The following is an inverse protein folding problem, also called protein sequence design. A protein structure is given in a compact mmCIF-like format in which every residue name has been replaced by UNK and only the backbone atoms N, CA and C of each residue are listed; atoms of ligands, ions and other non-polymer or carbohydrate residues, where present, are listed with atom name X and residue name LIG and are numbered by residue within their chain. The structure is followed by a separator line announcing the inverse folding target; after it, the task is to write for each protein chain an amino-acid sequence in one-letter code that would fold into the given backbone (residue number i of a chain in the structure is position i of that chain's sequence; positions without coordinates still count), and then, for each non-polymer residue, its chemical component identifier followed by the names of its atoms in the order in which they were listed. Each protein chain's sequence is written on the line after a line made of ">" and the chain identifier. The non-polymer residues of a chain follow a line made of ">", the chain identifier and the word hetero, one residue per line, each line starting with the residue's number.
data_IF_281792843434
#
_entry.id   IF_281792843434
#
_cell.length_a   1.000
_cell.length_b   1.000
_cell.length_c   1.000
_cell.angle_alpha   90.00
_cell.angle_beta   90.00
_cell.angle_gamma   90.00
#
_symmetry.space_group_name_H-M   'P 1'
#
loop_
_entity.id
_entity.type
_entity.pdbx_description
1 polymer ?
#
# COMPACT_ATOMS: atom_id res chain seq x y z
N UNK A 1 3.11 6.39 -22.08
CA UNK A 1 4.65 6.16 -21.80
C UNK A 1 4.51 7.10 -20.15
N UNK A 2 4.09 8.20 -19.81
CA UNK A 2 3.97 7.93 -18.05
C UNK A 2 3.42 7.17 -17.45
N UNK A 3 2.25 7.27 -17.52
CA UNK A 3 1.38 6.01 -16.89
C UNK A 3 2.17 4.90 -16.80
N UNK A 4 2.86 4.41 -17.78
CA UNK A 4 3.70 2.98 -17.74
C UNK A 4 5.15 2.94 -16.97
N UNK A 5 5.56 3.58 -16.93
CA UNK A 5 7.01 3.85 -16.00
C UNK A 5 6.24 4.06 -14.41
N UNK A 6 4.98 4.92 -14.15
CA UNK A 6 4.37 5.37 -13.01
C UNK A 6 4.07 3.65 -12.47
N UNK A 7 3.61 2.66 -13.53
CA UNK A 7 2.95 1.80 -13.04
C UNK A 7 4.45 0.71 -12.50
N UNK A 8 5.50 1.19 -13.27
CA UNK A 8 6.35 -0.11 -13.37
C UNK A 8 7.25 0.35 -11.78
N UNK A 9 6.99 1.71 -11.94
CA UNK A 9 7.86 1.86 -10.25
C UNK A 9 6.89 1.86 -8.90
N UNK A 10 5.68 1.30 -9.21
CA UNK A 10 4.89 1.32 -8.19
C UNK A 10 4.95 -0.49 -7.71
N UNK A 11 4.61 -1.27 -8.91
CA UNK A 11 5.09 -2.53 -8.84
C UNK A 11 5.96 -2.97 -8.44
N UNK A 12 7.24 -2.79 -8.04
CA UNK A 12 8.39 -2.76 -6.84
C UNK A 12 7.61 -2.33 -5.90
N UNK A 13 7.15 -1.11 -5.82
CA UNK A 13 6.99 -0.56 -4.50
C UNK A 13 5.89 -1.33 -3.57
N UNK A 14 5.03 -2.27 -4.45
CA UNK A 14 4.38 -3.42 -3.81
C UNK A 14 4.78 -4.26 -2.90
N UNK A 15 5.91 -4.38 -3.05
CA UNK A 15 6.56 -5.59 -2.27
C UNK A 15 7.31 -4.80 -0.92
N UNK A 16 7.51 -3.46 -1.22
CA UNK A 16 8.00 -2.89 0.24
C UNK A 16 7.14 -2.18 0.74
N UNK A 17 5.54 -1.93 0.53
CA UNK A 17 4.37 -1.03 1.11
C UNK A 17 3.55 -2.24 1.88
N UNK A 18 4.01 -3.63 1.79
CA UNK A 18 3.09 -4.60 2.38
C UNK A 18 3.31 -4.47 3.85
N UNK A 19 4.65 -4.33 4.42
CA UNK A 19 5.41 -3.95 5.79
C UNK A 19 4.46 -2.59 6.70
N UNK A 20 4.41 -1.81 6.10
CA UNK A 20 4.06 -0.52 6.57
C UNK A 20 1.88 -0.57 6.63
N UNK A 21 2.00 -1.45 5.48
CA UNK A 21 0.23 -1.10 5.07
C UNK A 21 0.28 -2.09 6.33
N UNK A 22 0.53 -3.56 6.54
CA UNK A 22 0.34 -3.94 7.94
C UNK A 22 0.46 -3.02 9.29
N UNK A 23 1.27 -2.69 9.22
CA UNK A 23 1.45 -1.71 10.86
C UNK A 23 0.03 -0.79 10.96
N UNK A 24 -0.20 -0.03 9.35
CA UNK A 24 -1.32 0.88 9.55
C UNK A 24 -2.84 0.39 9.74
N UNK A 25 -2.80 -1.24 9.65
CA UNK A 25 -4.16 -1.94 9.94
C UNK A 25 -4.06 -2.45 11.63
N UNK A 26 -2.89 -2.87 11.57
CA UNK A 26 -2.80 -3.20 13.26
C UNK A 26 -2.67 -2.13 13.82
N UNK A 27 -2.31 -0.83 13.67
CA UNK A 27 -2.96 0.28 14.49
C UNK A 27 -4.52 0.88 14.63
N UNK A 28 -5.07 0.58 13.43
CA UNK A 28 -6.55 0.12 13.12
C UNK A 28 -6.99 -0.44 14.26
N UNK A 29 -6.64 -1.57 13.96
CA UNK A 29 -7.13 -2.53 15.00
C UNK A 29 -7.33 -2.24 16.68
N UNK A 30 -6.15 -1.45 16.93
CA UNK A 30 -6.46 -0.77 18.40
C UNK A 30 -7.37 0.41 18.64
N UNK A 31 -8.03 0.46 17.66
CA UNK A 31 -8.93 1.64 17.52
C UNK A 31 -10.52 1.22 17.76
N UNK A 32 -10.65 -0.18 16.69
CA UNK A 32 -11.53 -0.76 16.19
C UNK A 32 -11.48 -2.45 16.03
N UNK A 33 -12.67 -2.47 16.41
CA UNK A 33 -12.67 -4.36 16.47
C UNK A 33 -12.73 -4.26 14.67
N UNK A 34 -11.22 -5.03 14.16
CA UNK A 34 -11.03 -5.76 12.62
C UNK A 34 -11.22 -6.97 12.72
N UNK A 35 -11.94 -7.65 11.69
CA UNK A 35 -12.03 -9.30 11.46
C UNK A 35 -11.06 -9.88 10.60
N UNK A 36 -10.42 -10.98 10.85
CA UNK A 36 -9.90 -11.24 10.14
C UNK A 36 -9.58 -10.92 8.19
N UNK A 37 -10.91 -11.22 8.26
CA UNK A 37 -11.29 -11.07 6.43
C UNK A 37 -11.18 -9.42 6.07
N UNK A 38 -11.25 -8.59 7.27
CA UNK A 38 -11.50 -7.23 6.78
C UNK A 38 -10.12 -6.87 7.35
N UNK A 39 -9.03 -7.21 8.19
CA UNK A 39 -7.35 -7.36 8.28
C UNK A 39 -6.86 -7.45 6.80
N UNK A 40 -7.40 -8.08 5.89
CA UNK A 40 -6.91 -8.76 5.25
C UNK A 40 -7.22 -7.75 3.38
N UNK A 41 -8.01 -7.47 3.59
CA UNK A 41 -8.77 -6.43 2.66
C UNK A 41 -7.77 -5.16 3.14
N UNK A 42 -7.98 -4.93 4.08
CA UNK A 42 -7.41 -3.61 4.40
C UNK A 42 -5.92 -3.77 4.12
N UNK A 43 -5.10 -4.54 4.20
CA UNK A 43 -3.53 -4.61 3.97
C UNK A 43 -3.50 -4.32 2.74
N UNK A 44 -4.33 -5.31 2.01
CA UNK A 44 -3.83 -5.25 0.27
C UNK A 44 -4.04 -4.16 -0.24
N UNK A 45 -5.54 -3.07 0.34
CA UNK A 45 -5.99 -2.04 -0.34
C UNK A 45 -4.69 -1.24 0.48
N UNK A 46 -4.23 -0.84 1.09
CA UNK A 46 -3.17 0.13 2.00
C UNK A 46 -2.05 -0.06 1.26
N UNK A 47 -1.81 -1.36 0.93
CA UNK A 47 -0.45 -1.69 0.02
C UNK A 47 -0.63 -0.94 -1.33
N UNK A 48 -1.48 -1.40 -2.29
CA UNK A 48 -1.79 -1.06 -3.10
C UNK A 48 -1.87 0.67 -3.41
N UNK A 49 -2.49 1.46 -2.78
CA UNK A 49 -2.25 2.87 -2.33
C UNK A 49 -1.30 3.37 -1.87
N UNK A 50 -0.72 3.04 -1.05
CA UNK A 50 0.61 3.50 -0.89
C UNK A 50 1.89 3.62 -1.91
N UNK A 51 1.72 2.16 -2.85
CA UNK A 51 2.55 1.62 -3.27
C UNK A 51 2.59 2.48 -4.88
N UNK A 52 0.83 2.76 -5.03
CA UNK A 52 0.64 4.29 -6.28
C UNK A 52 1.20 5.52 -5.46
N UNK A 53 0.80 5.97 -4.91
CA UNK A 53 1.39 7.14 -4.19
C UNK A 53 2.92 7.02 -4.26
N UNK A 54 3.66 6.48 -3.70
CA UNK A 54 5.03 6.63 -3.57
C UNK A 54 5.90 5.87 -4.95
N UNK A 55 5.36 5.17 -5.72
CA UNK A 55 5.88 5.12 -6.81
C UNK A 55 5.58 6.15 -8.03
N UNK A 56 4.44 6.87 -8.23
CA UNK A 56 4.14 7.95 -8.61
C UNK A 56 5.25 9.45 -8.24
N UNK A 57 5.49 9.00 -7.29
CA UNK A 57 6.51 10.17 -6.32
C UNK A 57 8.24 10.24 -6.89
N UNK A 58 7.98 8.82 -6.85
CA UNK A 58 9.29 8.11 -7.86
C UNK A 58 9.66 8.64 -8.79
N UNK A 59 8.77 8.78 -9.79
CA UNK A 59 8.38 9.28 -11.07
C UNK A 59 9.08 10.53 -11.61
N UNK A 60 8.39 11.59 -10.36
CA UNK A 60 8.74 12.90 -10.46
C UNK A 60 10.26 13.73 -9.88
N UNK A 61 10.46 12.33 -9.33
CA UNK A 61 12.20 12.61 -8.54
C UNK A 61 13.30 12.57 -9.58
#
# INVERSE_FOLDING_TARGET
>A
MEIVMTLVFSSVMLVFMIYPAMKIVEFLETKMHVSDKMYNILTVVLTIVLSLIIGSGLYYL
#
